data_IF_076845877829
#
_entry.id   IF_076845877829
#
_cell.length_a   1.000
_cell.length_b   1.000
_cell.length_c   1.000
_cell.angle_alpha   90.00
_cell.angle_beta   90.00
_cell.angle_gamma   90.00
#
_symmetry.space_group_name_H-M   'P 1'
#
loop_
_entity.id
_entity.type
_entity.pdbx_description
1 polymer ?
#
# COMPACT_ATOMS: atom_id res chain seq x y z
N UNK A 1 -6.86 3.17 9.51
CA UNK A 1 -6.16 1.39 9.08
C UNK A 1 -5.98 0.79 10.51
N UNK A 2 -5.91 1.24 12.00
CA UNK A 2 -5.70 0.77 13.26
C UNK A 2 -7.23 -0.34 13.21
N UNK A 3 -8.24 0.03 13.09
CA UNK A 3 -9.42 -1.11 12.49
C UNK A 3 -8.54 -2.40 11.92
N UNK A 4 -8.42 -1.96 10.63
CA UNK A 4 -8.56 -3.41 9.63
C UNK A 4 -7.07 -3.83 10.34
N UNK A 5 -5.96 -3.50 11.04
CA UNK A 5 -4.46 -4.02 11.54
C UNK A 5 -5.25 -5.04 12.76
N UNK A 6 -5.89 -4.66 13.69
CA UNK A 6 -6.50 -4.99 14.70
C UNK A 6 -7.36 -6.65 14.34
N UNK A 7 -8.09 -6.03 12.86
CA UNK A 7 -9.03 -7.72 12.80
C UNK A 7 -8.04 -8.58 11.74
N UNK A 8 -7.29 -8.06 11.21
CA UNK A 8 -6.12 -8.83 10.90
C UNK A 8 -5.30 -9.97 11.24
N UNK A 9 -5.04 -8.62 12.71
CA UNK A 9 -4.45 -9.60 13.86
C UNK A 9 -5.07 -10.77 14.29
N UNK A 10 -6.39 -10.48 14.42
CA UNK A 10 -7.10 -11.38 15.45
C UNK A 10 -7.35 -12.59 14.16
N UNK A 11 -7.53 -12.47 12.97
CA UNK A 11 -7.38 -13.63 12.27
C UNK A 11 -6.26 -14.05 12.36
N UNK A 12 -5.24 -13.76 13.17
CA UNK A 12 -3.96 -14.63 13.15
C UNK A 12 -2.42 -14.01 12.36
N UNK A 13 -2.49 -13.05 11.96
CA UNK A 13 -1.57 -12.15 11.01
C UNK A 13 -0.82 -11.46 11.80
N UNK A 14 0.20 -11.70 11.84
CA UNK A 14 1.33 -10.68 11.99
C UNK A 14 1.35 -8.92 11.18
N UNK A 15 1.02 -8.29 11.83
CA UNK A 15 0.29 -7.09 10.92
C UNK A 15 1.53 -6.00 11.41
N UNK A 16 2.39 -5.34 10.40
CA UNK A 16 3.37 -4.22 10.54
C UNK A 16 2.56 -2.30 9.66
N UNK A 17 2.22 -1.82 10.35
CA UNK A 17 1.71 -0.51 9.91
C UNK A 17 3.14 0.00 10.13
N UNK A 18 3.10 0.88 8.41
CA UNK A 18 4.08 1.47 8.26
C UNK A 18 4.13 3.02 7.97
N UNK A 19 5.24 3.57 9.00
CA UNK A 19 5.03 4.93 8.98
C UNK A 19 6.31 5.52 8.16
N UNK A 20 5.38 6.55 6.74
CA UNK A 20 6.86 6.94 5.74
C UNK A 20 6.90 8.42 6.45
N UNK A 21 8.40 8.42 6.66
CA UNK A 21 8.85 9.94 7.24
C UNK A 21 8.77 10.90 6.45
N UNK A 22 7.99 12.26 7.07
CA UNK A 22 7.87 13.29 6.49
C UNK A 22 6.62 13.29 5.42
N UNK A 23 5.75 12.57 5.66
CA UNK A 23 4.40 12.10 4.76
C UNK A 23 3.27 11.96 5.29
N UNK A 24 3.15 12.13 6.95
CA UNK A 24 2.45 12.60 7.82
C UNK A 24 2.58 13.06 8.66
N UNK A 25 1.09 13.70 9.28
CA UNK A 25 1.13 14.25 10.47
C UNK A 25 1.16 13.39 11.94
N UNK A 26 2.16 13.82 12.89
CA UNK A 26 2.15 13.81 13.99
C UNK A 26 2.91 11.81 14.58
N UNK A 27 3.78 11.59 13.73
CA UNK A 27 4.93 10.28 13.66
C UNK A 27 5.48 11.10 14.51
N UNK A 28 5.93 9.84 15.53
CA UNK A 28 6.82 10.59 16.57
C UNK A 28 7.60 9.21 16.64
N UNK A 29 9.04 9.60 16.75
CA UNK A 29 9.78 8.82 16.31
C UNK A 29 11.04 9.33 17.83
N UNK A 30 11.73 8.02 18.27
CA UNK A 30 12.38 7.60 19.62
C UNK A 30 12.65 9.15 19.79
N UNK A 31 12.66 10.22 21.35
CA UNK A 31 13.15 10.81 21.85
C UNK A 31 12.40 12.36 21.77
N UNK A 32 10.92 11.70 21.21
CA UNK A 32 9.49 12.44 21.12
C UNK A 32 9.95 13.66 20.16
N UNK A 33 10.57 13.22 18.83
CA UNK A 33 10.83 13.71 17.83
C UNK A 33 9.61 13.56 16.99
N UNK A 34 8.65 14.69 16.17
CA UNK A 34 7.64 14.67 15.59
C UNK A 34 7.72 15.04 14.07
N UNK A 35 8.25 14.70 12.90
CA UNK A 35 8.89 15.59 11.84
C UNK A 35 7.76 16.38 11.03
N UNK A 36 7.82 17.30 10.62
CA UNK A 36 6.47 17.97 9.26
C UNK A 36 5.97 16.97 8.46
N UNK A 37 5.13 17.09 7.91
CA UNK A 37 4.68 16.55 6.66
C UNK A 37 5.29 17.33 5.34
N UNK A 38 6.22 17.38 5.44
CA UNK A 38 6.87 17.64 3.83
C UNK A 38 6.52 17.71 2.90
N UNK A 39 5.68 16.10 2.95
CA UNK A 39 5.29 16.04 1.61
C UNK A 39 3.89 16.50 1.53
N UNK A 40 2.73 16.96 2.24
CA UNK A 40 1.98 17.65 2.65
C UNK A 40 2.10 18.89 1.75
N UNK A 41 3.15 19.56 1.62
CA UNK A 41 3.55 20.64 1.19
C UNK A 41 3.98 20.89 0.00
N UNK A 42 4.78 20.03 -0.47
CA UNK A 42 5.43 19.19 -1.96
C UNK A 42 4.51 19.02 -2.88
N UNK A 43 4.11 17.83 -2.64
CA UNK A 43 3.02 17.04 -3.33
C UNK A 43 2.21 17.58 -4.26
N UNK A 44 2.15 17.48 -5.93
CA UNK A 44 1.59 17.98 -6.66
C UNK A 44 2.12 19.97 -6.69
N UNK A 45 2.48 20.31 -6.28
CA UNK A 45 3.53 21.35 -6.00
C UNK A 45 4.79 21.06 -7.00
N UNK A 46 5.93 20.56 -6.64
CA UNK A 46 7.04 20.19 -7.37
C UNK A 46 7.29 19.11 -7.28
N UNK A 47 7.00 17.83 -5.85
CA UNK A 47 7.22 16.48 -6.52
C UNK A 47 5.84 15.96 -6.82
N UNK A 48 6.03 14.81 -7.66
CA UNK A 48 4.98 14.15 -8.35
C UNK A 48 4.42 12.82 -7.20
N UNK A 49 3.09 12.68 -7.41
CA UNK A 49 2.68 11.53 -6.73
C UNK A 49 3.13 10.50 -7.17
N UNK A 50 4.08 10.19 -8.25
CA UNK A 50 4.74 8.79 -8.54
C UNK A 50 6.19 8.40 -7.92
N UNK A 51 6.52 9.72 -7.43
CA UNK A 51 7.90 9.58 -6.53
C UNK A 51 8.04 8.94 -4.97
N UNK A 52 6.15 9.56 -4.48
CA UNK A 52 6.07 9.14 -3.21
C UNK A 52 5.64 7.70 -3.31
N UNK A 53 5.20 7.51 -4.23
CA UNK A 53 5.00 5.56 -4.80
C UNK A 53 6.00 4.81 -4.62
N UNK A 54 7.22 5.37 -4.93
CA UNK A 54 8.18 5.20 -5.32
C UNK A 54 9.08 4.66 -4.08
N UNK A 55 9.23 5.57 -3.45
CA UNK A 55 9.83 6.07 -1.99
C UNK A 55 9.13 5.10 -1.12
N UNK A 56 7.77 4.78 -1.13
CA UNK A 56 7.18 4.08 0.07
C UNK A 56 6.91 2.41 -0.34
N UNK A 57 7.29 2.41 -1.97
CA UNK A 57 7.61 0.80 -2.08
C UNK A 57 9.09 0.44 -1.79
N UNK A 58 9.97 1.47 -1.80
CA UNK A 58 11.37 0.90 -1.18
C UNK A 58 11.47 0.30 0.41
N UNK A 59 10.66 1.75 1.35
CA UNK A 59 10.38 1.78 2.75
C UNK A 59 9.95 0.14 2.69
N UNK A 60 8.66 -0.53 2.03
CA UNK A 60 8.26 -1.12 2.47
C UNK A 60 9.02 -3.02 2.09
N UNK A 61 9.74 -2.55 1.39
CA UNK A 61 10.63 -3.50 0.94
C UNK A 61 11.70 -3.99 2.08
N UNK A 62 12.27 -2.50 2.52
CA UNK A 62 13.05 -2.40 3.73
C UNK A 62 12.36 -2.86 5.08
N UNK A 63 11.52 -2.80 5.42
CA UNK A 63 10.49 -3.31 6.20
C UNK A 63 10.25 -4.70 6.46
N UNK A 64 10.10 -5.04 5.04
CA UNK A 64 10.21 -6.80 5.09
C UNK A 64 11.19 -7.14 5.21
N UNK A 65 12.72 -6.82 4.71
CA UNK A 65 13.90 -7.15 4.64
C UNK A 65 13.95 -7.23 6.69
N UNK A 66 13.84 -6.09 6.91
CA UNK A 66 14.13 -5.98 8.43
C UNK A 66 13.16 -7.07 9.36
N UNK A 67 12.08 -7.45 9.24
CA UNK A 67 11.39 -7.98 9.86
C UNK A 67 11.30 -9.63 9.47
N UNK A 68 12.30 -9.85 8.23
CA UNK A 68 12.21 -11.23 7.60
C UNK A 68 13.31 -11.63 7.67
N UNK A 69 14.43 -10.73 8.27
CA UNK A 69 15.67 -10.95 8.35
C UNK A 69 16.40 -11.84 9.70
N UNK A 70 16.52 -12.54 9.80
CA UNK A 70 17.35 -13.17 11.20
C UNK A 70 17.70 -12.50 12.36
N UNK A 71 18.79 -11.65 11.58
CA UNK A 71 19.68 -10.85 12.62
C UNK A 71 18.98 -9.50 13.17
N UNK A 72 17.82 -8.98 12.88
CA UNK A 72 17.30 -7.68 13.13
C UNK A 72 15.81 -8.07 13.51
N UNK A 73 15.01 -9.23 13.21
CA UNK A 73 13.69 -9.33 13.78
C UNK A 73 14.23 -9.60 15.03
N UNK A 74 15.56 -10.84 15.42
CA UNK A 74 15.68 -11.48 16.99
C UNK A 74 14.60 -12.47 16.94
N UNK A 75 13.81 -12.64 18.23
CA UNK A 75 12.18 -13.55 17.89
C UNK A 75 11.05 -13.22 16.96
N UNK A 76 10.61 -11.69 16.97
CA UNK A 76 10.11 -12.13 15.94
C UNK A 76 10.11 -12.53 14.52
N UNK A 77 11.28 -12.67 13.80
CA UNK A 77 11.47 -13.31 13.10
C UNK A 77 11.31 -14.79 12.51
N UNK A 78 10.74 -15.70 14.26
CA UNK A 78 10.45 -16.59 14.35
C UNK A 78 9.34 -16.84 13.83
N UNK A 79 7.98 -15.80 14.53
CA UNK A 79 6.76 -16.18 13.82
C UNK A 79 6.41 -15.75 12.53
N UNK A 80 7.28 -14.58 11.94
CA UNK A 80 7.06 -14.57 10.66
C UNK A 80 7.26 -15.24 9.31
N UNK A 81 6.33 -15.94 8.69
CA UNK A 81 6.15 -16.37 7.92
C UNK A 81 6.80 -16.48 6.53
N UNK A 82 8.01 -16.22 6.21
CA UNK A 82 8.59 -15.19 4.96
C UNK A 82 7.96 -15.25 3.97
N UNK A 83 7.03 -16.46 3.79
CA UNK A 83 6.66 -17.37 2.26
C UNK A 83 5.34 -16.86 1.81
N UNK A 84 4.59 -16.11 2.96
CA UNK A 84 3.09 -15.32 2.73
C UNK A 84 3.13 -14.01 3.27
N UNK A 85 3.08 -13.45 2.64
CA UNK A 85 3.63 -11.74 2.63
C UNK A 85 2.39 -11.22 1.67
N UNK A 86 1.68 -10.18 2.05
CA UNK A 86 0.76 -9.56 1.65
C UNK A 86 0.83 -8.00 1.52
N UNK A 87 0.63 -7.25 0.70
CA UNK A 87 0.46 -5.57 1.18
C UNK A 87 -0.87 -5.32 0.92
N UNK A 88 -1.33 -4.26 1.92
CA UNK A 88 -1.95 -3.54 1.88
C UNK A 88 -1.83 -1.65 1.73
N UNK A 89 -2.86 -1.02 1.29
CA UNK A 89 -2.83 0.59 1.55
C UNK A 89 -3.79 1.41 1.19
N UNK A 90 -4.04 1.93 1.26
CA UNK A 90 -5.11 3.41 1.61
C UNK A 90 -4.95 4.31 0.80
N UNK A 91 -5.60 5.07 -0.16
CA UNK A 91 -5.44 5.62 -0.82
C UNK A 91 -3.73 5.88 -1.81
N UNK A 92 -2.97 6.54 -1.59
CA UNK A 92 -1.57 7.13 -1.87
C UNK A 92 -0.51 5.22 -1.92
N UNK A 93 -1.05 5.00 -0.78
CA UNK A 93 -0.65 3.94 -0.07
C UNK A 93 -1.13 2.23 -0.67
N UNK A 94 -2.34 2.05 -1.23
CA UNK A 94 -2.46 1.46 -2.33
C UNK A 94 -1.60 1.24 -3.26
N UNK A 95 -1.25 2.56 -3.91
CA UNK A 95 -0.73 2.32 -5.39
C UNK A 95 1.17 1.96 -4.77
N UNK A 96 1.56 2.76 -3.78
CA UNK A 96 2.68 2.23 -3.43
C UNK A 96 2.56 0.50 -2.70
N UNK A 97 1.25 0.27 -2.40
CA UNK A 97 1.23 -1.52 -2.40
C UNK A 97 1.24 -2.48 -3.66
N UNK A 98 1.08 -1.64 -4.88
CA UNK A 98 1.21 -1.94 -5.96
C UNK A 98 2.45 -2.15 -6.57
N UNK A 99 2.76 -0.76 -6.20
CA UNK A 99 4.58 -0.62 -6.78
C UNK A 99 5.82 -1.38 -5.94
N UNK A 100 5.07 -2.29 -4.45
CA UNK A 100 6.04 -2.73 -3.80
C UNK A 100 6.14 -3.94 -4.04
N UNK A 101 5.03 -4.61 -4.57
CA UNK A 101 4.39 -6.35 -5.41
C UNK A 101 5.47 -6.27 -6.47
N UNK A 102 5.49 -5.00 -7.74
CA UNK A 102 5.86 -5.23 -8.76
C UNK A 102 7.32 -5.07 -8.43
N UNK A 103 7.89 -4.39 -7.40
CA UNK A 103 9.51 -4.48 -7.03
C UNK A 103 10.17 -5.57 -6.07
N UNK A 104 9.32 -5.94 -5.48
CA UNK A 104 9.35 -7.49 -4.66
C UNK A 104 8.64 -8.27 -4.97
N UNK A 105 9.68 -9.28 -4.89
CA UNK A 105 8.93 -10.77 -5.34
C UNK A 105 8.23 -11.72 -4.44
N UNK A 106 8.94 -11.56 -3.16
CA UNK A 106 8.31 -11.81 -1.80
C UNK A 106 6.59 -11.65 -1.29
N UNK A 107 6.43 -10.52 -2.10
CA UNK A 107 4.87 -9.65 -1.90
C UNK A 107 4.16 -10.49 -2.63
N UNK A 108 3.41 -11.62 -2.34
CA UNK A 108 2.24 -12.59 -2.93
C UNK A 108 1.01 -11.92 -3.64
N UNK A 109 0.71 -11.10 -2.71
CA UNK A 109 -0.76 -10.58 -2.53
C UNK A 109 -0.60 -8.71 -2.65
N UNK A 110 -1.63 -8.57 -3.38
CA UNK A 110 -2.06 -6.52 -2.68
C UNK A 110 -3.29 -6.31 -3.15
N UNK A 111 -3.34 -5.68 -1.70
CA UNK A 111 -4.72 -4.50 -2.02
C UNK A 111 -4.61 -3.10 -1.68
N UNK A 112 -5.19 -3.03 -3.05
CA UNK A 112 -5.58 -0.93 -2.93
C UNK A 112 -6.98 -0.78 -2.28
N UNK A 113 -6.93 -0.05 -1.14
CA UNK A 113 -8.27 0.47 -0.69
C UNK A 113 -8.33 1.68 -1.27
N UNK A 114 -8.93 2.63 -2.33
CA UNK A 114 -9.64 3.58 -2.72
C UNK A 114 -8.70 4.90 -2.75
N UNK A 115 -7.43 4.37 -3.55
CA UNK A 115 -6.34 4.93 -4.30
C UNK A 115 -5.94 4.86 -5.81
N UNK A 116 -6.13 6.42 -6.53
CA UNK A 116 -5.50 5.95 -7.39
C UNK A 116 -4.03 5.49 -7.39
N UNK A 117 -3.52 5.05 -8.49
CA UNK A 117 -1.89 4.33 -9.22
C UNK A 117 -1.04 5.42 -9.10
N UNK A 118 -1.25 6.69 -9.98
CA UNK A 118 -0.36 7.94 -9.89
C UNK A 118 0.92 7.49 -10.72
N UNK A 119 0.94 5.96 -11.14
CA UNK A 119 2.41 5.66 -12.16
C UNK A 119 1.66 4.92 -13.47
N UNK A 120 2.59 5.63 -14.22
CA UNK A 120 2.11 5.13 -15.83
C UNK A 120 2.18 3.74 -16.06
N UNK A 121 2.95 3.16 -15.25
CA UNK A 121 2.76 1.19 -15.63
C UNK A 121 2.25 0.78 -14.58
N UNK A 122 1.40 1.06 -13.92
CA UNK A 122 0.76 0.52 -12.96
C UNK A 122 -0.43 -0.58 -13.32
N UNK A 123 -0.13 -1.90 -12.53
CA UNK A 123 -0.54 -3.07 -12.93
C UNK A 123 0.65 -3.90 -13.83
N UNK A 124 1.46 -3.66 -13.82
CA UNK A 124 2.62 -4.01 -14.80
C UNK A 124 3.56 -4.85 -13.68
N UNK A 125 4.28 -5.69 -14.11
CA UNK A 125 5.47 -6.26 -13.42
C UNK A 125 4.74 -7.78 -12.01
N UNK A 126 3.69 -7.29 -11.65
CA UNK A 126 3.24 -8.55 -11.44
C UNK A 126 2.90 -9.69 -11.68
N UNK A 127 2.94 -10.02 -12.55
CA UNK A 127 2.68 -11.71 -13.41
C UNK A 127 1.70 -12.09 -12.88
N UNK A 128 0.82 -12.92 -12.46
CA UNK A 128 -0.14 -13.85 -12.17
C UNK A 128 -0.50 -13.76 -10.58
N UNK A 129 0.34 -12.62 -10.07
CA UNK A 129 0.42 -12.54 -8.26
C UNK A 129 -1.09 -11.85 -8.24
N UNK A 130 -2.34 -12.30 -7.04
CA UNK A 130 -3.42 -11.58 -7.22
C UNK A 130 -3.03 -10.04 -6.67
N UNK A 131 -4.30 -9.38 -6.68
CA UNK A 131 -4.45 -7.63 -6.82
C UNK A 131 -5.88 -7.44 -6.64
N UNK A 132 -6.18 -7.01 -5.20
CA UNK A 132 -7.82 -6.47 -5.45
C UNK A 132 -7.77 -5.00 -5.03
N UNK A 133 -8.41 -4.40 -5.83
CA UNK A 133 -9.15 -2.79 -5.69
C UNK A 133 -10.68 -2.68 -5.21
N UNK A 134 -10.50 -2.18 -4.34
CA UNK A 134 -11.89 -1.54 -3.06
C UNK A 134 -11.70 -0.38 -3.22
N UNK A 135 -13.00 0.37 -3.49
CA UNK A 135 -12.79 1.86 -3.26
C UNK A 135 -14.48 2.30 -2.99
N UNK A 136 -14.40 3.59 -3.43
CA UNK A 136 -15.65 4.37 -3.34
C UNK A 136 -16.31 4.08 -4.57
N UNK A 137 -17.87 3.77 -4.64
CA UNK A 137 -18.05 3.68 -6.22
C UNK A 137 -18.26 4.83 -7.07
N UNK A 138 -18.33 6.35 -6.34
CA UNK A 138 -18.39 7.41 -6.92
C UNK A 138 -17.06 7.75 -7.46
N UNK A 139 -15.89 7.15 -7.05
CA UNK A 139 -14.76 7.89 -7.68
C UNK A 139 -14.14 6.53 -8.52
N UNK A 140 -14.02 4.97 -7.71
CA UNK A 140 -13.74 4.47 -8.47
C UNK A 140 -14.52 3.30 -9.03
N UNK A 141 -15.68 3.47 -9.47
CA UNK A 141 -17.19 2.52 -10.22
C UNK A 141 -16.60 2.66 -11.77
N UNK A 142 -17.04 1.48 -12.46
CA UNK A 142 -17.04 1.41 -13.86
C UNK A 142 -16.85 2.62 -14.64
N UNK A 143 -18.33 2.88 -14.38
CA UNK A 143 -18.51 4.20 -15.57
C UNK A 143 -17.58 5.42 -14.95
N UNK A 144 -17.09 5.46 -14.16
CA UNK A 144 -16.24 6.76 -13.86
C UNK A 144 -14.80 6.59 -14.66
N UNK A 145 -14.75 7.45 -15.77
CA UNK A 145 -13.61 7.45 -16.77
C UNK A 145 -12.57 8.51 -16.29
N UNK A 146 -12.66 8.88 -15.21
CA UNK A 146 -11.56 9.76 -14.36
C UNK A 146 -10.55 9.05 -13.75
N UNK A 147 -10.81 8.17 -13.17
CA UNK A 147 -9.82 6.93 -12.54
C UNK A 147 -8.82 5.71 -13.77
N UNK A 148 -7.56 5.91 -12.75
CA UNK A 148 -6.74 5.28 -13.63
C UNK A 148 -6.79 3.54 -13.42
N UNK A 149 -7.85 3.07 -12.62
CA UNK A 149 -8.16 1.93 -12.74
C UNK A 149 -8.32 0.74 -13.62
N UNK A 150 -9.24 2.05 -14.65
CA UNK A 150 -9.38 0.82 -15.71
C UNK A 150 -8.36 0.55 -16.98
N UNK A 151 -7.63 1.21 -16.85
CA UNK A 151 -6.25 1.06 -17.53
C UNK A 151 -4.98 0.30 -16.56
N UNK A 152 -5.18 0.14 -15.38
CA UNK A 152 -4.78 -0.94 -14.31
C UNK A 152 -5.07 -2.16 -14.86
N UNK A 153 -6.47 -2.28 -14.44
CA UNK A 153 -7.16 -3.57 -14.65
C UNK A 153 -6.50 -4.35 -15.98
N UNK A 154 -6.50 -3.32 -16.97
CA UNK A 154 -6.09 -3.95 -18.73
C UNK A 154 -4.86 -4.60 -18.34
N UNK A 155 -3.80 -4.33 -17.52
CA UNK A 155 -2.89 -4.83 -17.41
C UNK A 155 -2.36 -6.18 -16.18
N UNK A 156 -3.28 -5.65 -15.37
CA UNK A 156 -3.16 -7.41 -14.42
C UNK A 156 -3.63 -8.39 -15.39
N UNK A 157 -2.90 -9.53 -14.67
CA UNK A 157 -2.83 -10.99 -15.51
C UNK A 157 -3.20 -12.30 -14.60
N UNK A 158 -2.92 -11.82 -13.59
CA UNK A 158 -3.57 -13.26 -12.64
C UNK A 158 -5.24 -13.02 -11.60
N UNK A 159 -5.36 -13.58 -10.76
CA UNK A 159 -6.55 -13.34 -9.87
C UNK A 159 -6.68 -11.56 -9.42
N UNK A 160 -7.61 -11.16 -10.42
CA UNK A 160 -8.20 -9.45 -9.63
C UNK A 160 -9.65 -9.54 -9.35
N UNK A 161 -9.24 -8.55 -8.36
CA UNK A 161 -11.21 -8.33 -8.09
C UNK A 161 -11.23 -6.50 -8.20
N UNK A 162 -12.12 -5.99 -8.73
CA UNK A 162 -12.33 -4.90 -8.89
C UNK A 162 -14.20 -4.47 -8.03
N UNK A 163 -13.78 -3.86 -6.71
CA UNK A 163 -15.21 -3.93 -5.73
C UNK A 163 -14.93 -2.50 -5.44
N UNK A 164 -16.53 -1.94 -5.67
CA UNK A 164 -16.63 -0.83 -4.87
C UNK A 164 -18.07 -0.82 -4.12
N UNK A 165 -17.91 0.39 -3.23
CA UNK A 165 -18.84 0.15 -1.54
C UNK A 165 -19.81 1.76 -2.14
N UNK A 166 -21.01 0.69 -2.31
CA UNK A 166 -22.31 1.87 -2.21
C UNK A 166 -22.24 3.39 -1.64
N UNK A 167 -22.23 4.67 -1.56
CA UNK A 167 -22.39 5.20 -0.37
C UNK A 167 -21.07 5.73 0.66
N UNK A 168 -20.14 4.88 0.65
CA UNK A 168 -18.87 4.74 0.64
C UNK A 168 -18.15 6.09 0.37
N UNK A 169 -16.98 7.22 1.26
CA UNK A 169 -16.46 8.08 0.75
C UNK A 169 -15.10 7.73 1.11
N UNK A 170 -14.11 8.63 0.75
CA UNK A 170 -12.13 8.36 0.73
C UNK A 170 -11.87 7.95 1.95
N UNK A 171 -12.75 8.25 2.96
CA UNK A 171 -12.00 8.01 4.79
C UNK A 171 -12.98 6.83 5.14
N UNK A 172 -13.88 6.03 4.46
CA UNK A 172 -14.41 4.98 4.85
C UNK A 172 -13.75 3.83 5.40
N UNK A 173 -12.22 3.70 4.79
CA UNK A 173 -11.14 2.77 4.51
C UNK A 173 -10.05 2.64 5.31
#
# INVERSE_FOLDING_TARGET
LTALAGELAAGGYVVAAVDHAYESVGTEFPGGRVPSCVACDRVGADVEEAAVVQGRAADLSFVIDELTGHRRAGALARVIDAQRIGVAGHSIGGAAAMATMAADRRVRAGVNLDGGFFVRDAGSGLGRRPFMMVGAEDVHGPAHTGSDWAATWGRLRGWKRWLTVAGAGHFSF
#
